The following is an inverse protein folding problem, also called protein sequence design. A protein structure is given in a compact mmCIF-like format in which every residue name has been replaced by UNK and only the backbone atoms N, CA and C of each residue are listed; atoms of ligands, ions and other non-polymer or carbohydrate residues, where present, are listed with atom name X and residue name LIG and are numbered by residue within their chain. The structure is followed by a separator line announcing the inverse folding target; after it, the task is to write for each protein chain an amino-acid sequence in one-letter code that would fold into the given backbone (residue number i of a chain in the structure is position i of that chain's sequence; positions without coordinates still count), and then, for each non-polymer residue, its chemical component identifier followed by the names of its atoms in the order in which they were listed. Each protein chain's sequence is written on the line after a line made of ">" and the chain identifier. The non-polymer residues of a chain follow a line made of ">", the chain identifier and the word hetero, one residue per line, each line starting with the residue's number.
data_IF_043326590021
#
_entry.id   IF_043326590021
#
_cell.length_a   1.000
_cell.length_b   1.000
_cell.length_c   1.000
_cell.angle_alpha   90.00
_cell.angle_beta   90.00
_cell.angle_gamma   90.00
#
_symmetry.space_group_name_H-M   'P 1'
#
loop_
_entity.id
_entity.type
_entity.pdbx_description
1 polymer ?
#
# COMPACT_ATOMS: atom_id res chain seq x y z
N UNK A 1 76.53 -11.83 8.04
CA UNK A 1 76.38 -10.21 7.85
C UNK A 1 74.72 -10.40 7.55
N UNK A 2 74.01 -9.67 8.20
CA UNK A 2 72.56 -9.57 7.90
C UNK A 2 71.59 -10.06 7.57
N UNK A 3 70.57 -10.81 8.62
CA UNK A 3 69.49 -9.72 9.25
C UNK A 3 68.78 -9.07 8.67
N UNK A 4 67.06 -9.63 8.26
CA UNK A 4 65.99 -8.52 8.64
C UNK A 4 64.72 -9.63 7.58
N UNK A 5 64.13 -10.70 8.03
CA UNK A 5 63.61 -11.52 7.34
C UNK A 5 62.22 -11.51 8.56
N UNK A 6 62.43 -11.23 9.64
CA UNK A 6 61.36 -11.29 10.80
C UNK A 6 59.91 -10.37 10.99
N UNK A 7 59.37 -10.67 9.75
CA UNK A 7 57.93 -9.73 9.91
C UNK A 7 57.07 -10.84 9.61
N UNK A 8 56.18 -10.64 10.70
CA UNK A 8 54.86 -11.55 10.95
C UNK A 8 54.01 -10.84 9.89
N UNK A 9 53.39 -11.52 8.55
CA UNK A 9 52.92 -10.92 7.61
C UNK A 9 51.16 -10.68 8.47
N UNK A 10 50.60 -10.05 9.03
CA UNK A 10 49.52 -9.86 9.66
C UNK A 10 48.46 -9.97 8.89
N UNK A 11 47.67 -11.41 9.27
CA UNK A 11 46.83 -11.78 8.36
C UNK A 11 45.34 -11.57 8.87
N UNK A 12 45.08 -10.18 9.40
CA UNK A 12 44.27 -9.53 9.90
C UNK A 12 43.31 -8.93 8.69
N UNK A 13 42.17 -9.89 8.11
CA UNK A 13 41.40 -9.03 7.52
C UNK A 13 41.28 -7.34 7.15
N UNK A 14 41.61 -6.60 6.55
CA UNK A 14 41.00 -5.24 6.82
C UNK A 14 39.78 -4.72 7.16
N UNK A 15 39.35 -3.98 8.88
CA UNK A 15 38.51 -3.56 9.08
C UNK A 15 37.55 -2.63 8.10
N UNK A 16 37.48 -2.86 7.54
CA UNK A 16 36.38 -2.35 6.01
C UNK A 16 34.59 -1.91 6.95
N UNK A 17 34.68 -0.87 6.89
CA UNK A 17 33.42 -0.80 7.30
C UNK A 17 32.05 -1.40 5.84
N UNK A 18 31.12 -2.78 6.41
CA UNK A 18 30.12 -2.96 5.96
C UNK A 18 28.98 -1.98 5.24
N UNK A 19 29.33 -1.87 3.99
CA UNK A 19 28.26 -0.80 4.00
C UNK A 19 27.38 -1.36 3.68
N UNK A 20 26.40 -0.71 4.56
CA UNK A 20 24.93 -1.52 5.18
C UNK A 20 23.30 -1.08 4.17
N UNK A 21 23.98 -0.50 3.35
CA UNK A 21 22.96 -0.15 2.34
C UNK A 21 23.66 0.39 1.34
N UNK A 22 23.48 -0.21 -0.16
CA UNK A 22 24.35 0.43 -1.11
C UNK A 22 23.53 1.41 -1.55
N UNK A 23 24.08 3.18 -1.84
CA UNK A 23 23.63 4.26 -2.30
C UNK A 23 23.08 4.55 -3.67
N UNK A 24 21.13 4.29 -3.13
CA UNK A 24 19.91 3.67 -3.79
C UNK A 24 18.95 2.80 -2.90
N UNK A 25 19.63 1.87 -2.58
CA UNK A 25 18.57 0.75 -1.93
C UNK A 25 17.49 1.37 -0.70
N UNK A 26 16.30 1.46 -0.68
CA UNK A 26 15.61 1.60 0.76
C UNK A 26 15.05 -0.06 0.64
N UNK A 27 15.37 -0.23 2.35
CA UNK A 27 14.75 -1.33 2.83
C UNK A 27 13.26 -0.96 3.29
N UNK A 28 12.20 -1.79 2.39
CA UNK A 28 10.65 -0.94 2.50
C UNK A 28 10.69 -2.58 3.66
N UNK A 29 9.58 -1.89 5.05
CA UNK A 29 9.29 -2.65 5.43
C UNK A 29 7.78 -2.35 5.47
N UNK A 30 6.90 -3.80 5.29
CA UNK A 30 5.55 -3.98 4.72
C UNK A 30 4.77 -4.49 6.45
N UNK A 31 3.76 -3.99 6.99
CA UNK A 31 3.16 -4.35 8.07
C UNK A 31 3.34 -5.88 7.56
N UNK A 32 2.93 -6.97 6.81
CA UNK A 32 2.84 -8.15 7.12
C UNK A 32 4.03 -8.97 6.70
N UNK A 33 5.06 -8.26 7.76
CA UNK A 33 6.17 -9.16 7.90
C UNK A 33 7.30 -9.28 6.76
N UNK A 34 7.14 -8.50 5.17
CA UNK A 34 7.96 -8.53 4.09
C UNK A 34 8.85 -7.52 3.90
N UNK A 35 10.09 -7.80 4.15
CA UNK A 35 11.35 -6.60 3.59
C UNK A 35 11.70 -6.79 2.41
N UNK A 36 11.65 -5.56 0.99
CA UNK A 36 12.32 -5.80 0.11
C UNK A 36 12.79 -4.56 -0.43
N UNK A 37 14.21 -4.85 -0.72
CA UNK A 37 14.98 -4.03 -0.51
C UNK A 37 14.22 -3.13 -2.49
N UNK A 38 14.11 -2.12 -2.61
CA UNK A 38 13.53 -0.92 -3.40
C UNK A 38 14.76 -0.36 -4.13
N UNK A 39 15.11 -0.77 -4.99
CA UNK A 39 16.53 0.30 -5.95
C UNK A 39 15.63 1.48 -6.45
N UNK A 40 16.30 2.77 -5.92
CA UNK A 40 16.44 3.98 -6.28
C UNK A 40 16.92 4.64 -6.87
N UNK A 41 16.77 4.70 -8.60
CA UNK A 41 17.40 6.09 -9.10
C UNK A 41 17.44 7.14 -8.70
N UNK A 42 18.25 7.97 -7.44
CA UNK A 42 17.99 9.16 -7.75
C UNK A 42 18.82 9.77 -8.41
N UNK A 43 18.45 10.81 -9.21
CA UNK A 43 18.68 11.71 -10.28
C UNK A 43 20.11 12.71 -9.69
N UNK A 44 21.38 12.46 -9.24
CA UNK A 44 22.22 13.04 -8.77
C UNK A 44 22.65 14.17 -9.50
N UNK A 45 22.37 15.55 -9.05
CA UNK A 45 22.84 16.43 -9.09
C UNK A 45 24.38 16.94 -9.53
N UNK A 46 24.84 16.49 -11.32
CA UNK A 46 25.58 17.06 -11.30
C UNK A 46 26.75 18.02 -10.99
N UNK A 47 27.42 18.56 -10.19
CA UNK A 47 27.76 20.23 -9.93
C UNK A 47 29.37 19.62 -10.57
N UNK A 48 29.51 19.84 -11.58
CA UNK A 48 30.67 19.95 -11.97
C UNK A 48 31.87 20.80 -10.78
N UNK A 49 32.88 20.63 -10.57
CA UNK A 49 34.35 21.44 -10.14
C UNK A 49 34.38 21.76 -11.31
N UNK A 50 34.45 23.27 -11.43
CA UNK A 50 34.98 24.22 -12.41
C UNK A 50 36.78 24.13 -12.51
N UNK A 51 37.31 23.20 -12.57
CA UNK A 51 38.56 23.08 -13.17
C UNK A 51 39.27 23.96 -14.02
N UNK A 52 40.36 24.95 -13.96
CA UNK A 52 41.15 26.04 -14.69
C UNK A 52 40.27 27.68 -14.58
N UNK A 53 40.92 28.33 -14.81
CA UNK A 53 41.01 29.90 -14.64
C UNK A 53 40.78 30.17 -16.22
N UNK A 54 39.92 30.94 -16.26
CA UNK A 54 39.43 31.53 -17.36
C UNK A 54 38.01 32.34 -16.48
N UNK A 55 38.56 33.75 -16.45
CA UNK A 55 37.73 35.21 -16.32
C UNK A 55 36.28 34.72 -15.15
N UNK A 56 35.80 35.85 -14.60
CA UNK A 56 34.13 35.58 -13.86
C UNK A 56 33.52 36.34 -15.05
N UNK A 57 33.22 36.36 -16.28
CA UNK A 57 32.12 37.22 -16.98
C UNK A 57 30.81 37.27 -16.33
N UNK A 58 30.46 38.31 -15.71
CA UNK A 58 29.54 38.60 -14.88
C UNK A 58 27.93 38.30 -15.48
N UNK A 59 28.02 37.46 -15.99
CA UNK A 59 26.23 37.50 -16.49
C UNK A 59 25.43 37.96 -15.66
N UNK A 60 24.90 38.52 -15.88
CA UNK A 60 23.79 39.38 -15.01
C UNK A 60 23.19 38.62 -14.25
N UNK A 61 23.18 38.47 -12.91
CA UNK A 61 22.23 38.11 -11.72
C UNK A 61 20.64 38.42 -12.32
N UNK A 62 20.01 37.04 -12.45
CA UNK A 62 18.00 37.14 -12.56
C UNK A 62 17.53 38.40 -11.59
N UNK A 63 17.39 39.59 -11.72
CA UNK A 63 17.15 40.35 -10.68
C UNK A 63 15.72 39.24 -9.80
N UNK A 64 15.53 39.45 -8.22
CA UNK A 64 14.70 38.86 -7.97
C UNK A 64 13.35 39.45 -8.05
N UNK A 65 12.96 38.62 -8.58
CA UNK A 65 11.08 39.14 -8.83
C UNK A 65 10.44 38.49 -7.22
N UNK A 66 10.06 39.96 -6.56
CA UNK A 66 9.47 39.76 -5.53
C UNK A 66 8.08 39.18 -5.84
N UNK A 67 7.88 37.79 -5.55
CA UNK A 67 7.21 37.75 -5.42
C UNK A 67 6.09 38.06 -4.17
N UNK A 68 5.37 38.76 -4.61
CA UNK A 68 4.35 39.45 -3.49
C UNK A 68 3.74 37.69 -2.88
N UNK A 69 3.72 37.44 -1.80
CA UNK A 69 2.69 36.29 -0.93
C UNK A 69 1.52 36.12 -1.40
N UNK A 70 1.02 35.06 -2.50
CA UNK A 70 -0.05 34.74 -2.69
C UNK A 70 -0.44 34.01 -1.45
N UNK A 71 -1.50 34.36 -1.24
CA UNK A 71 -2.10 33.91 0.19
C UNK A 71 -2.45 32.07 0.03
N UNK A 72 -2.23 31.52 0.34
CA UNK A 72 -2.09 30.22 0.33
C UNK A 72 -3.72 29.76 0.49
N UNK A 73 -4.05 29.16 -0.05
CA UNK A 73 -5.28 28.42 -0.08
C UNK A 73 -5.46 27.62 1.29
N UNK A 74 -7.30 28.24 1.91
CA UNK A 74 -7.27 27.38 2.92
C UNK A 74 -6.76 25.48 3.26
N UNK A 75 -6.55 24.94 4.06
CA UNK A 75 -5.97 23.71 3.95
C UNK A 75 -7.49 22.69 4.16
N UNK A 76 -7.65 21.92 2.76
CA UNK A 76 -8.71 20.73 2.98
C UNK A 76 -9.44 20.42 4.42
N UNK A 77 -10.40 20.02 4.28
CA UNK A 77 -11.21 19.44 5.68
C UNK A 77 -10.61 18.38 5.80
N UNK A 78 -10.99 18.26 7.61
CA UNK A 78 -10.22 16.76 7.59
C UNK A 78 -11.05 15.57 6.90
N UNK A 79 -10.12 14.57 6.87
CA UNK A 79 -11.03 13.07 6.61
C UNK A 79 -12.44 13.24 7.26
N UNK A 80 -13.52 12.19 6.59
CA UNK A 80 -14.60 12.14 7.71
C UNK A 80 -13.72 10.83 7.98
N UNK A 81 -14.22 10.77 9.98
CA UNK A 81 -14.01 10.07 10.74
C UNK A 81 -13.83 7.98 10.16
N UNK A 82 -13.06 7.73 10.34
CA UNK A 82 -13.14 6.31 9.86
C UNK A 82 -14.14 5.13 11.05
N UNK A 83 -14.98 4.39 9.96
CA UNK A 83 -15.84 3.80 10.65
C UNK A 83 -15.73 2.86 11.76
N UNK A 84 -16.63 2.57 12.84
CA UNK A 84 -16.09 2.11 13.84
C UNK A 84 -15.46 0.73 13.91
N UNK A 85 -13.88 0.39 14.00
CA UNK A 85 -14.14 -0.85 14.15
C UNK A 85 -14.51 -1.64 15.10
N UNK A 86 -14.90 -2.86 14.49
CA UNK A 86 -15.77 -3.64 15.60
C UNK A 86 -14.24 -4.03 16.20
N UNK A 87 -14.70 -4.26 17.84
CA UNK A 87 -14.39 -4.68 18.56
C UNK A 87 -13.86 -6.06 18.60
N UNK A 88 -14.36 -6.80 17.63
CA UNK A 88 -14.78 -8.17 17.50
C UNK A 88 -13.28 -9.17 17.11
N UNK A 89 -12.51 -10.29 17.81
CA UNK A 89 -11.67 -10.84 17.67
C UNK A 89 -11.94 -11.56 15.93
N UNK A 90 -10.47 -11.61 15.27
CA UNK A 90 -10.51 -12.06 14.39
C UNK A 90 -11.17 -13.06 14.09
N UNK A 91 -11.39 -14.34 14.78
CA UNK A 91 -11.70 -15.49 15.05
C UNK A 91 -13.90 -15.18 15.34
N UNK A 92 -14.21 -14.16 15.92
CA UNK A 92 -15.68 -13.85 16.20
C UNK A 92 -15.64 -13.33 15.05
N UNK A 93 -15.24 -12.30 14.16
CA UNK A 93 -15.83 -12.39 12.69
C UNK A 93 -15.79 -13.46 11.96
N UNK A 94 -14.45 -14.14 12.02
CA UNK A 94 -14.72 -15.66 10.79
C UNK A 94 -16.16 -16.39 11.59
N UNK A 95 -16.57 -16.85 12.61
CA UNK A 95 -17.78 -17.24 13.00
C UNK A 95 -19.19 -16.56 12.88
N UNK A 96 -19.27 -15.20 12.76
CA UNK A 96 -20.21 -14.54 12.72
C UNK A 96 -20.57 -14.76 10.85
N UNK A 97 -19.13 -14.76 10.07
CA UNK A 97 -19.53 -14.17 8.80
C UNK A 97 -19.95 -15.86 8.24
N UNK A 98 -19.15 -17.15 8.70
CA UNK A 98 -20.00 -18.16 8.97
C UNK A 98 -21.50 -18.65 9.02
N UNK A 99 -21.82 -18.05 10.41
CA UNK A 99 -23.53 -18.31 10.50
C UNK A 99 -24.32 -17.33 9.84
N UNK A 100 -23.75 -16.20 9.44
CA UNK A 100 -24.58 -15.44 8.24
C UNK A 100 -24.50 -15.90 6.72
N UNK A 101 -23.44 -16.75 6.52
CA UNK A 101 -23.65 -17.69 5.55
C UNK A 101 -24.67 -18.76 5.47
N UNK A 102 -24.40 -19.30 6.71
CA UNK A 102 -25.32 -20.62 6.82
C UNK A 102 -26.97 -20.19 7.18
N UNK A 103 -26.87 -19.23 7.21
CA UNK A 103 -28.61 -18.47 7.56
C UNK A 103 -28.79 -18.01 6.36
N UNK A 104 -27.87 -17.44 5.49
CA UNK A 104 -28.27 -17.07 4.26
C UNK A 104 -28.54 -18.20 3.13
N UNK A 105 -27.92 -19.07 3.19
CA UNK A 105 -28.90 -20.77 2.41
C UNK A 105 -29.47 -21.09 2.73
N UNK A 106 -30.00 -21.30 4.19
CA UNK A 106 -31.65 -21.15 4.55
C UNK A 106 -32.39 -20.62 4.59
N UNK A 107 -32.35 -19.05 4.74
CA UNK A 107 -33.32 -18.24 3.75
C UNK A 107 -33.41 -18.56 2.41
N UNK A 108 -32.36 -18.18 1.68
CA UNK A 108 -32.59 -19.01 0.30
C UNK A 108 -33.79 -20.15 -0.04
N UNK A 109 -33.31 -21.15 0.75
CA UNK A 109 -34.07 -22.67 0.33
C UNK A 109 -35.21 -22.41 1.20
N UNK A 110 -35.47 -21.80 1.82
CA UNK A 110 -37.31 -20.98 2.81
C UNK A 110 -37.75 -20.36 1.13
N UNK A 111 -37.17 -19.16 0.91
CA UNK A 111 -37.51 -18.52 0.03
C UNK A 111 -37.66 -19.30 -1.43
N UNK A 112 -37.04 -20.38 -1.96
CA UNK A 112 -37.61 -21.01 -2.64
C UNK A 112 -38.86 -22.02 -2.60
N UNK A 113 -38.95 -22.71 -1.64
CA UNK A 113 -40.16 -23.17 -0.95
C UNK A 113 -41.71 -22.61 -1.08
N UNK A 114 -40.92 -21.70 -0.62
CA UNK A 114 -42.54 -20.53 -0.47
C UNK A 114 -43.06 -20.14 -1.93
N UNK A 115 -42.09 -19.91 -2.95
CA UNK A 115 -42.86 -19.29 -4.50
C UNK A 115 -42.95 -20.49 -5.14
N UNK A 116 -42.46 -21.91 -4.50
CA UNK A 116 -43.00 -23.50 -5.28
C UNK A 116 -44.58 -23.46 -4.89
N UNK A 117 -44.94 -23.42 -3.17
CA UNK A 117 -46.11 -23.25 -2.80
C UNK A 117 -47.12 -22.38 -3.41
N UNK A 118 -46.61 -21.11 -3.50
CA UNK A 118 -47.19 -20.17 -4.14
C UNK A 118 -47.46 -20.33 -5.98
N UNK A 119 -47.05 -21.02 -6.29
CA UNK A 119 -47.01 -21.34 -7.66
C UNK A 119 -47.89 -22.57 -7.54
N UNK A 120 -47.81 -23.54 -6.90
CA UNK A 120 -48.89 -24.66 -6.51
C UNK A 120 -50.16 -24.31 -6.43
N UNK A 121 -50.08 -23.31 -5.45
CA UNK A 121 -51.66 -22.66 -4.74
C UNK A 121 -52.41 -21.91 -6.11
N UNK A 122 -51.78 -21.16 -6.43
CA UNK A 122 -52.42 -20.19 -7.86
C UNK A 122 -52.41 -21.30 -9.49
N UNK A 123 -51.78 -22.47 -9.07
CA UNK A 123 -52.00 -23.45 -9.98
C UNK A 123 -53.09 -24.20 -9.97
N UNK A 124 -53.62 -24.34 -8.47
CA UNK A 124 -54.87 -24.94 -8.31
C UNK A 124 -56.21 -24.43 -7.77
N UNK A 125 -55.53 -22.84 -7.76
CA UNK A 125 -56.99 -21.73 -8.14
C UNK A 125 -57.68 -21.44 -9.14
N UNK A 126 -56.35 -21.41 -10.28
CA UNK A 126 -56.42 -21.21 -11.66
C UNK A 126 -57.30 -22.32 -12.39
N UNK A 127 -57.26 -23.48 -11.82
CA UNK A 127 -57.83 -25.06 -12.51
C UNK A 127 -59.34 -24.97 -11.80
N UNK A 128 -59.44 -24.19 -10.55
CA UNK A 128 -60.65 -24.33 -9.82
C UNK A 128 -61.75 -23.24 -10.75
N UNK A 129 -60.93 -21.85 -10.97
CA UNK A 129 -61.64 -20.83 -11.82
C UNK A 129 -62.27 -21.19 -13.07
N UNK A 130 -60.73 -21.97 -13.79
CA UNK A 130 -61.48 -22.35 -15.36
C UNK A 130 -62.86 -23.70 -15.29
N UNK A 131 -62.90 -24.24 -14.07
CA UNK A 131 -63.68 -25.28 -14.15
C UNK A 131 -64.92 -24.85 -13.86
N UNK A 132 -64.67 -23.85 -13.06
CA UNK A 132 -66.07 -22.76 -12.53
C UNK A 132 -66.88 -22.08 -13.52
N UNK A 133 -66.02 -21.37 -14.31
CA UNK A 133 -66.36 -20.84 -16.03
C UNK A 133 -66.56 -21.48 -17.26
N UNK A 134 -66.06 -22.75 -16.83
CA UNK A 134 -66.72 -23.90 -17.93
C UNK A 134 -67.79 -24.67 -17.65
#
# INVERSE_FOLDING_TARGET
>A
MSESDNKPTLGRRPLGLKTSVEAGEVKQTFSHGRTNKVVVEVKRRKLMPRTGAGTPEAAPAPEPVVQTPVAAPPPPPPPPPSPPVSRESRQEMQTRLLREAEESRLNALEAASRRELEERTRATEGERRKAEEA
#
